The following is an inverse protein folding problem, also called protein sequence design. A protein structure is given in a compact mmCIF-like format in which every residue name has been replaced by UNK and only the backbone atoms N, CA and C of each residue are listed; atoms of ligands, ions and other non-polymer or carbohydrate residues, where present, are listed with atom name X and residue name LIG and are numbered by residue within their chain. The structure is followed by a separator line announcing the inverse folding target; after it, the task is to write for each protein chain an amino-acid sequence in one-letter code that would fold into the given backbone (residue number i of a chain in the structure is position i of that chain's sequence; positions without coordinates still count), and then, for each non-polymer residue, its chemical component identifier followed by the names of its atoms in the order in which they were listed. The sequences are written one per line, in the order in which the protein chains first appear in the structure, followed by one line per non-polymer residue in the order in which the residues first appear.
data_IF_047315362255
#
_entry.id   IF_047315362255
#
_cell.length_a   1.000
_cell.length_b   1.000
_cell.length_c   1.000
_cell.angle_alpha   90.00
_cell.angle_beta   90.00
_cell.angle_gamma   90.00
#
_symmetry.space_group_name_H-M   'P 1'
#
loop_
_entity.id
_entity.type
_entity.pdbx_description
1 polymer ?
#
# COMPACT_ATOMS: atom_id res chain seq x y z
N UNK A 1 -4.01 0.39 26.24
CA UNK A 1 -3.57 1.50 25.51
C UNK A 1 -3.27 0.65 24.77
N UNK A 2 -3.10 0.50 22.98
CA UNK A 2 -3.01 0.04 22.05
C UNK A 2 -1.20 -0.18 21.84
N UNK A 3 -0.87 -1.27 21.28
CA UNK A 3 0.48 -1.57 21.02
C UNK A 3 0.86 -0.44 19.80
N UNK A 4 1.95 0.20 20.37
CA UNK A 4 2.84 0.98 19.69
C UNK A 4 3.29 0.38 18.62
N UNK A 5 2.79 0.80 17.61
CA UNK A 5 3.37 -0.19 15.92
C UNK A 5 4.88 0.13 15.92
N UNK A 6 5.46 -1.48 16.09
CA UNK A 6 7.45 -1.35 15.84
C UNK A 6 7.43 -0.14 15.00
N UNK A 7 8.47 0.47 15.05
CA UNK A 7 8.91 1.62 14.20
C UNK A 7 8.73 1.04 12.57
N UNK A 8 9.12 -0.09 12.52
CA UNK A 8 9.05 -1.04 11.19
C UNK A 8 7.06 -0.69 10.67
N UNK A 9 6.44 -0.77 11.36
CA UNK A 9 4.87 -0.70 10.73
C UNK A 9 4.69 0.44 10.64
N UNK A 10 5.31 1.86 11.14
CA UNK A 10 5.93 3.56 10.89
C UNK A 10 6.12 3.87 9.65
N UNK A 11 7.10 3.12 9.43
CA UNK A 11 8.41 3.56 8.40
C UNK A 11 7.07 3.02 6.75
N UNK A 12 6.74 1.55 7.08
CA UNK A 12 6.15 0.78 5.92
C UNK A 12 4.67 1.96 6.06
N UNK A 13 3.78 2.29 7.08
CA UNK A 13 2.75 3.17 6.82
C UNK A 13 2.90 4.79 6.37
N UNK A 14 3.98 5.03 6.68
CA UNK A 14 4.96 6.51 6.07
C UNK A 14 5.22 6.15 4.22
N UNK A 15 6.07 5.21 4.03
CA UNK A 15 5.94 4.87 2.43
C UNK A 15 5.38 4.99 1.60
N UNK A 16 4.06 4.29 2.34
CA UNK A 16 2.79 4.05 1.53
C UNK A 16 2.18 4.95 1.59
N UNK A 17 1.97 5.51 2.57
CA UNK A 17 1.60 6.97 2.35
C UNK A 17 2.14 8.14 1.45
N UNK A 18 3.37 8.11 1.65
CA UNK A 18 4.35 9.08 0.74
C UNK A 18 3.97 8.84 -0.83
N UNK A 19 3.95 7.66 -1.13
CA UNK A 19 3.87 6.97 -2.67
C UNK A 19 2.27 7.56 -3.00
N UNK A 20 1.54 7.26 -2.26
CA UNK A 20 0.05 6.73 -2.42
C UNK A 20 -0.06 9.24 -2.43
N UNK A 21 0.25 9.61 -2.33
CA UNK A 21 0.45 11.34 -1.85
C UNK A 21 0.99 11.38 -3.51
N UNK A 22 2.33 11.09 -3.90
CA UNK A 22 2.81 11.37 -4.88
C UNK A 22 2.87 11.37 -5.92
N UNK A 23 2.20 9.76 -6.54
CA UNK A 23 1.63 9.08 -7.67
C UNK A 23 -0.10 9.38 -7.79
N UNK A 24 -0.98 9.87 -6.66
CA UNK A 24 -2.24 9.87 -7.05
C UNK A 24 -2.59 11.19 -6.76
N UNK A 25 -1.64 12.27 -6.51
CA UNK A 25 -1.99 14.20 -6.31
C UNK A 25 -0.87 14.47 -7.71
N UNK A 26 0.26 14.04 -8.03
CA UNK A 26 1.16 14.33 -9.46
C UNK A 26 1.49 15.68 -9.07
N UNK A 27 1.88 16.23 -8.12
CA UNK A 27 2.10 17.43 -7.90
C UNK A 27 0.84 18.68 -7.61
N UNK A 28 -0.21 17.78 -7.77
CA UNK A 28 -1.06 18.74 -7.47
C UNK A 28 -1.64 19.03 -6.36
N UNK A 29 -2.03 20.25 -5.98
CA UNK A 29 -1.97 20.79 -4.30
C UNK A 29 -3.29 20.35 -3.78
N UNK A 30 -4.18 20.27 -4.69
CA UNK A 30 -5.42 19.81 -4.06
C UNK A 30 -6.56 18.72 -5.30
N UNK A 31 -6.95 17.98 -4.83
CA UNK A 31 -8.30 17.06 -5.67
C UNK A 31 -9.53 17.89 -6.06
N UNK A 32 -9.65 18.18 -7.55
CA UNK A 32 -10.79 19.17 -7.79
C UNK A 32 -12.24 18.49 -7.53
N UNK A 33 -12.45 16.87 -7.04
CA UNK A 33 -13.48 16.67 -6.84
C UNK A 33 -12.99 15.34 -5.62
N UNK A 34 -13.94 15.63 -4.94
CA UNK A 34 -14.03 14.51 -4.12
C UNK A 34 -14.57 13.03 -4.41
N UNK A 35 -15.16 12.65 -5.64
CA UNK A 35 -15.35 11.72 -6.47
C UNK A 35 -14.37 11.16 -7.12
N UNK A 36 -13.38 11.99 -7.64
CA UNK A 36 -12.46 11.65 -8.38
C UNK A 36 -11.39 11.02 -7.74
N UNK A 37 -10.89 11.93 -6.40
CA UNK A 37 -10.02 11.27 -5.32
C UNK A 37 -10.61 9.65 -4.89
N UNK A 38 -11.74 9.50 -4.71
CA UNK A 38 -11.96 8.12 -4.05
C UNK A 38 -11.53 7.08 -5.44
N UNK A 39 -12.19 7.55 -6.46
CA UNK A 39 -11.76 6.67 -7.98
C UNK A 39 -9.92 6.41 -8.16
N UNK A 40 -9.18 7.62 -8.27
CA UNK A 40 -7.63 7.61 -8.68
C UNK A 40 -7.41 6.66 -7.33
N UNK A 41 -7.53 7.07 -5.96
CA UNK A 41 -6.89 6.43 -4.66
C UNK A 41 -7.39 5.01 -4.71
N UNK A 42 -8.34 4.70 -4.98
CA UNK A 42 -9.08 3.22 -5.40
C UNK A 42 -8.27 2.22 -6.66
N UNK A 43 -8.44 3.03 -7.65
CA UNK A 43 -7.56 2.40 -8.93
C UNK A 43 -6.00 2.20 -8.55
N UNK A 44 -5.35 3.15 -7.47
CA UNK A 44 -4.03 3.59 -7.26
C UNK A 44 -4.01 2.10 -6.66
N UNK A 45 -4.79 2.07 -5.66
CA UNK A 45 -4.58 0.99 -4.25
C UNK A 45 -4.99 -0.27 -4.96
N UNK A 46 -5.37 -0.36 -6.14
CA UNK A 46 -6.16 -2.06 -6.74
C UNK A 46 -4.71 -2.07 -7.49
N UNK A 47 -3.61 -0.85 -8.03
CA UNK A 47 -2.68 -1.47 -8.78
C UNK A 47 -1.47 -1.68 -8.06
N UNK A 48 -1.31 -0.96 -7.06
CA UNK A 48 -0.34 -1.11 -6.26
C UNK A 48 -0.65 -2.78 -5.52
N UNK A 49 -1.63 -3.32 -5.10
CA UNK A 49 -1.49 -4.62 -4.60
C UNK A 49 -1.67 -6.03 -5.53
N UNK A 50 -2.13 -5.14 -6.97
CA UNK A 50 -1.92 -6.38 -8.20
C UNK A 50 -0.99 -6.46 -9.02
N UNK A 51 -0.48 -5.14 -9.14
CA UNK A 51 0.88 -5.35 -10.57
C UNK A 51 1.98 -4.54 -9.72
N UNK A 52 2.10 -3.64 -9.29
CA UNK A 52 3.42 -2.89 -8.39
C UNK A 52 4.01 -3.86 -7.82
N UNK A 53 5.28 -3.80 -8.87
CA UNK A 53 6.59 -4.49 -8.15
C UNK A 53 7.32 -4.28 -6.79
N UNK A 54 7.20 -5.01 -5.60
CA UNK A 54 8.39 -4.72 -4.70
C UNK A 54 9.35 -5.50 -4.59
N UNK A 55 10.61 -4.68 -4.45
CA UNK A 55 11.89 -5.38 -4.52
C UNK A 55 11.81 -6.08 -3.05
N UNK A 56 10.83 -5.77 -1.99
CA UNK A 56 10.68 -6.85 -0.75
C UNK A 56 9.90 -7.98 -0.98
N UNK A 57 9.11 -7.65 -1.88
CA UNK A 57 8.28 -9.27 -2.46
C UNK A 57 9.26 -9.82 -3.79
N UNK A 58 10.59 -9.65 -3.88
CA UNK A 58 11.48 -10.35 -5.00
C UNK A 58 11.04 -9.90 -6.31
N UNK A 59 10.31 -8.70 -6.24
CA UNK A 59 9.98 -7.97 -7.67
C UNK A 59 8.60 -8.44 -8.14
N UNK A 60 7.71 -9.05 -7.05
CA UNK A 60 6.56 -9.69 -7.39
C UNK A 60 5.80 -8.50 -7.35
N UNK A 61 4.41 -8.77 -7.58
CA UNK A 61 3.15 -7.83 -7.14
C UNK A 61 2.80 -8.55 -5.66
N UNK A 62 2.33 -7.40 -4.86
CA UNK A 62 1.82 -8.12 -3.43
C UNK A 62 0.76 -9.50 -2.92
N UNK A 63 -0.14 -9.46 -4.19
CA UNK A 63 -0.85 -10.05 -4.43
C UNK A 63 -0.05 -12.10 -5.07
N UNK A 64 0.68 -11.47 -5.66
CA UNK A 64 1.53 -12.58 -6.78
C UNK A 64 2.28 -13.27 -5.54
N UNK A 65 2.76 -12.55 -4.80
CA UNK A 65 3.68 -13.25 -3.44
C UNK A 65 2.92 -13.73 -2.22
N UNK A 66 1.40 -12.98 -1.99
CA UNK A 66 0.56 -13.90 -0.81
C UNK A 66 0.50 -15.13 -1.45
N UNK A 67 0.09 -15.74 -2.74
CA UNK A 67 -0.37 -16.35 -3.61
C UNK A 67 0.94 -17.49 -3.83
N UNK A 68 2.19 -16.95 -4.00
CA UNK A 68 3.18 -17.97 -3.99
C UNK A 68 3.84 -18.33 -2.63
N UNK A 69 3.68 -17.51 -1.32
CA UNK A 69 3.95 -17.59 -0.31
C UNK A 69 2.95 -17.67 1.04
N UNK A 70 1.60 -18.65 0.92
CA UNK A 70 0.95 -18.92 2.04
C UNK A 70 1.32 -18.79 3.28
N UNK A 71 2.24 -19.41 3.87
CA UNK A 71 2.69 -18.75 5.34
C UNK A 71 3.25 -17.46 5.78
N UNK A 72 2.52 -17.45 6.74
CA UNK A 72 2.89 -16.43 7.79
C UNK A 72 1.44 -15.83 8.75
N UNK A 73 0.05 -16.09 8.31
CA UNK A 73 -0.25 -16.07 9.18
C UNK A 73 -0.71 -17.31 9.88
N UNK A 74 0.50 -17.19 10.81
CA UNK A 74 0.11 -18.63 12.11
C UNK A 74 -0.66 -17.94 13.27
N UNK A 75 -2.13 -18.88 12.97
CA UNK A 75 -2.75 -18.52 13.94
C UNK A 75 -2.55 -18.31 15.39
N UNK A 76 -2.71 -17.36 15.70
CA UNK A 76 -3.02 -16.88 16.69
C UNK A 76 -3.83 -18.05 17.34
N UNK A 77 -3.55 -19.01 18.38
CA UNK A 77 -4.17 -19.94 19.22
C UNK A 77 -3.59 -18.88 20.86
#
# INVERSE_FOLDING_TARGET
MGAIGASTDNALAESFNAALKREVLQDAKTFTNQLQCRRDVFRWCTRYNTTRRHSWCKYLAPAVFEERCPVMLRSAS
#
